data_IF_771362754810
#
_entry.id   IF_771362754810
#
_cell.length_a   1.000
_cell.length_b   1.000
_cell.length_c   1.000
_cell.angle_alpha   90.00
_cell.angle_beta   90.00
_cell.angle_gamma   90.00
#
_symmetry.space_group_name_H-M   'P 1'
#
loop_
_entity.id
_entity.type
_entity.pdbx_description
1 polymer ?
#
# COMPACT_ATOMS: atom_id res chain seq x y z
N UNK A 1 12.89 -15.56 1.39
CA UNK A 1 12.45 -16.77 3.20
C UNK A 1 12.29 -15.84 4.50
N UNK A 2 11.11 -15.70 4.65
CA UNK A 2 10.65 -14.93 5.54
C UNK A 2 9.26 -14.76 5.78
N UNK A 3 8.27 -16.18 6.15
CA UNK A 3 7.10 -16.25 5.64
C UNK A 3 6.41 -16.94 6.57
N UNK A 4 6.71 -17.29 7.70
CA UNK A 4 6.07 -18.18 9.13
C UNK A 4 6.40 -17.34 10.62
N UNK A 5 7.16 -16.03 10.90
CA UNK A 5 6.94 -15.67 12.51
C UNK A 5 6.05 -15.29 12.86
N UNK A 6 5.25 -14.77 12.68
CA UNK A 6 3.45 -14.68 12.84
C UNK A 6 2.91 -15.79 13.63
N UNK A 7 2.64 -16.55 12.59
CA UNK A 7 1.82 -17.99 12.55
C UNK A 7 2.62 -19.24 13.35
N UNK A 8 3.60 -18.80 13.51
CA UNK A 8 4.73 -19.82 13.82
C UNK A 8 4.43 -19.41 16.02
N UNK A 9 4.54 -18.40 16.07
CA UNK A 9 4.38 -18.02 17.31
C UNK A 9 2.93 -18.00 17.45
N UNK A 10 2.28 -17.71 16.79
CA UNK A 10 0.48 -18.38 17.12
C UNK A 10 0.29 -19.34 17.47
N UNK A 11 0.76 -20.32 16.74
CA UNK A 11 0.79 -21.98 16.88
C UNK A 11 1.08 -22.49 18.25
N UNK A 12 1.90 -21.38 19.28
CA UNK A 12 2.65 -21.80 20.69
C UNK A 12 1.52 -21.30 21.45
N UNK A 13 0.38 -20.93 21.18
CA UNK A 13 -0.31 -20.24 22.38
C UNK A 13 -1.96 -21.27 22.01
N UNK A 14 -1.79 -21.99 23.38
CA UNK A 14 -3.48 -23.13 23.05
C UNK A 14 -4.42 -22.77 22.91
N UNK A 15 -4.62 -20.97 23.56
CA UNK A 15 -5.80 -20.50 23.67
C UNK A 15 -6.31 -19.64 22.17
N UNK A 16 -5.29 -20.19 21.31
CA UNK A 16 -5.86 -19.27 19.45
C UNK A 16 -6.50 -20.63 18.77
N UNK A 17 -7.36 -20.55 18.08
CA UNK A 17 -7.38 -21.05 17.27
C UNK A 17 -7.31 -20.59 15.96
N UNK A 18 -6.49 -21.53 15.10
CA UNK A 18 -5.67 -21.01 13.59
C UNK A 18 -6.14 -21.27 12.42
N UNK A 19 -6.86 -21.07 11.92
CA UNK A 19 -7.57 -21.23 10.50
C UNK A 19 -6.61 -20.37 9.65
N UNK A 20 -5.92 -21.08 8.74
CA UNK A 20 -4.71 -20.65 6.83
C UNK A 20 -5.95 -21.07 5.50
N UNK A 21 -6.35 -19.73 5.43
CA UNK A 21 -6.96 -19.50 3.95
C UNK A 21 -5.61 -19.36 3.05
N UNK A 22 -5.66 -20.02 1.82
CA UNK A 22 -4.70 -20.26 0.95
C UNK A 22 -5.72 -19.53 -0.13
N UNK A 23 -5.67 -18.05 -0.66
CA UNK A 23 -6.15 -17.83 -1.93
C UNK A 23 -5.87 -16.43 -2.18
N UNK A 24 -6.09 -16.08 -3.40
CA UNK A 24 -5.58 -14.87 -3.88
C UNK A 24 -6.46 -13.62 -3.23
N UNK A 25 -5.75 -12.86 -2.44
CA UNK A 25 -6.44 -11.78 -2.09
C UNK A 25 -7.31 -10.57 -2.99
N UNK A 26 -7.12 -10.86 -4.20
CA UNK A 26 -8.15 -10.34 -4.67
C UNK A 26 -9.35 -11.34 -5.20
N UNK A 27 -9.38 -12.53 -5.43
CA UNK A 27 -10.27 -13.56 -4.70
C UNK A 27 -11.30 -13.48 -3.60
N UNK A 28 -10.20 -13.36 -2.78
CA UNK A 28 -10.76 -13.34 -1.02
C UNK A 28 -12.33 -12.98 -0.95
N UNK A 29 -13.29 -13.84 -1.08
CA UNK A 29 -14.83 -12.98 -0.37
C UNK A 29 -14.80 -13.68 1.42
N UNK A 30 -14.80 -12.35 1.80
CA UNK A 30 -14.76 -12.63 3.65
C UNK A 30 -16.46 -13.21 4.10
N UNK A 31 -16.91 -12.91 3.23
CA UNK A 31 -18.44 -13.62 3.30
C UNK A 31 -18.44 -15.30 3.13
N UNK A 32 -18.03 -15.34 2.42
CA UNK A 32 -17.70 -17.04 2.16
C UNK A 32 -16.93 -17.67 2.92
N UNK A 33 -15.84 -17.08 4.15
CA UNK A 33 -15.22 -17.72 4.83
C UNK A 33 -16.30 -18.02 6.57
N UNK A 34 -16.64 -19.08 6.03
CA UNK A 34 -17.44 -19.90 7.70
C UNK A 34 -17.36 -18.98 8.67
N UNK A 35 -16.18 -19.24 9.16
CA UNK A 35 -15.47 -18.86 10.23
C UNK A 35 -15.69 -17.44 10.80
N UNK A 36 -15.75 -16.29 9.74
CA UNK A 36 -16.18 -15.25 9.98
C UNK A 36 -17.94 -14.90 10.27
N UNK A 37 -19.07 -15.98 9.89
CA UNK A 37 -20.43 -15.43 9.80
C UNK A 37 -20.73 -15.30 11.30
N UNK A 38 -21.67 -14.11 11.00
CA UNK A 38 -22.43 -13.94 12.11
C UNK A 38 -21.65 -13.48 13.60
N UNK A 39 -20.27 -13.07 13.15
CA UNK A 39 -18.93 -12.64 13.97
C UNK A 39 -18.54 -11.27 13.70
N UNK A 40 -18.05 -10.64 14.60
CA UNK A 40 -17.33 -9.12 14.27
C UNK A 40 -15.80 -9.38 14.04
N UNK A 41 -15.46 -8.60 13.23
CA UNK A 41 -13.63 -9.23 12.58
C UNK A 41 -13.20 -7.94 12.76
N UNK A 42 -11.62 -8.08 13.16
CA UNK A 42 -10.54 -7.16 12.93
C UNK A 42 -9.50 -7.40 11.94
N UNK A 43 -9.27 -6.92 10.77
CA UNK A 43 -8.64 -6.86 9.64
C UNK A 43 -6.89 -6.19 9.85
N UNK A 44 -6.02 -7.64 10.19
CA UNK A 44 -4.73 -7.01 10.64
C UNK A 44 -3.86 -7.41 9.36
N UNK A 45 -2.86 -6.65 8.99
CA UNK A 45 -2.26 -6.64 7.91
C UNK A 45 -0.87 -6.37 8.38
N UNK A 46 0.62 -7.25 7.78
CA UNK A 46 1.45 -6.51 7.91
C UNK A 46 2.25 -7.94 6.43
N UNK A 47 3.18 -7.70 5.91
CA UNK A 47 3.63 -6.68 4.51
C UNK A 47 2.25 -7.03 3.30
N UNK A 48 1.25 -6.37 3.11
CA UNK A 48 0.56 -6.24 2.38
C UNK A 48 1.54 -5.88 0.91
N UNK A 49 2.45 -6.19 -0.26
CA UNK A 49 3.05 -5.11 -1.06
C UNK A 49 2.17 -4.86 -2.44
N UNK A 50 2.62 -3.88 -2.85
CA UNK A 50 2.24 -3.71 -4.08
C UNK A 50 0.41 -3.50 -4.20
N UNK A 51 0.19 -4.05 -5.23
CA UNK A 51 -1.66 -4.28 -5.19
C UNK A 51 -2.41 -4.61 -4.09
N UNK A 52 -1.39 -5.54 -3.19
CA UNK A 52 -2.34 -6.35 -2.48
C UNK A 52 -3.02 -5.47 -0.91
N UNK A 53 -2.20 -3.96 -0.89
CA UNK A 53 -2.73 -3.41 0.60
C UNK A 53 -3.86 -2.47 -0.39
N UNK A 54 -4.29 -2.04 -1.50
CA UNK A 54 -5.63 -1.80 -1.82
C UNK A 54 -6.20 -2.63 -1.93
N UNK A 55 -5.98 -3.71 -2.27
CA UNK A 55 -7.07 -4.92 -2.35
C UNK A 55 -7.36 -5.43 -1.30
N UNK A 56 -6.96 -5.52 -0.41
CA UNK A 56 -7.14 -5.64 1.34
C UNK A 56 -7.80 -4.97 1.66
N UNK A 57 -8.18 -2.92 1.53
CA UNK A 57 -8.75 -2.38 1.90
C UNK A 57 -10.27 -2.78 1.18
N UNK A 58 -9.78 -2.78 -0.19
CA UNK A 58 -11.01 -2.96 -0.64
C UNK A 58 -11.74 -4.41 -0.78
N UNK A 59 -11.61 -5.64 -0.06
CA UNK A 59 -11.93 -6.90 0.04
C UNK A 59 -12.31 -6.64 1.90
N UNK A 60 -12.49 -5.73 2.74
CA UNK A 60 -12.91 -5.33 4.14
C UNK A 60 -13.85 -4.44 4.21
N UNK A 61 -13.87 -3.64 3.14
CA UNK A 61 -14.83 -2.86 3.16
C UNK A 61 -16.25 -2.83 2.22
N UNK A 62 -15.86 -3.73 1.27
CA UNK A 62 -16.84 -4.23 0.56
C UNK A 62 -17.94 -4.13 1.01
N UNK A 63 -19.10 -3.19 1.03
CA UNK A 63 -20.96 -3.05 1.20
C UNK A 63 -20.60 -4.32 -0.15
N UNK A 64 -21.83 -5.42 0.39
CA UNK A 64 -22.14 -6.67 -0.09
C UNK A 64 -23.18 -5.65 -1.34
N UNK A 65 -22.75 -4.95 -2.37
CA UNK A 65 -23.40 -4.81 -3.43
C UNK A 65 -24.14 -6.06 -4.03
N UNK A 66 -25.18 -6.84 -3.19
CA UNK A 66 -26.49 -7.58 -3.81
C UNK A 66 -27.62 -6.63 -4.11
N UNK A 67 -27.45 -5.67 -5.48
CA UNK A 67 -28.64 -4.93 -5.76
C UNK A 67 -29.25 -6.11 -6.65
N UNK A 68 -29.23 -6.87 -6.26
CA UNK A 68 -29.99 -8.07 -6.83
C UNK A 68 -30.90 -9.28 -6.01
N UNK A 69 -31.80 -8.33 -5.86
CA UNK A 69 -33.47 -9.18 -5.65
C UNK A 69 -33.04 -10.69 -4.73
N UNK A 70 -32.25 -11.31 -4.01
CA UNK A 70 -32.87 -12.48 -3.21
C UNK A 70 -32.09 -11.91 -1.94
N UNK A 71 -32.96 -12.94 -1.17
CA UNK A 71 -33.16 -12.52 0.86
C UNK A 71 -32.41 -12.34 0.94
N UNK A 72 -32.28 -11.06 2.20
CA UNK A 72 -31.39 -11.28 3.67
C UNK A 72 -30.92 -12.38 3.80
N UNK A 73 -29.66 -12.83 3.51
CA UNK A 73 -28.61 -13.86 3.93
C UNK A 73 -28.53 -13.04 5.06
N UNK A 74 -28.91 -14.02 6.54
CA UNK A 74 -28.53 -13.33 7.65
C UNK A 74 -27.16 -13.08 8.36
N UNK A 75 -26.64 -13.46 7.40
CA UNK A 75 -24.55 -14.14 8.05
C UNK A 75 -23.77 -12.96 6.94
N UNK A 76 -23.54 -11.32 7.84
CA UNK A 76 -22.26 -10.68 6.92
C UNK A 76 -21.22 -10.27 7.71
N UNK A 77 -20.42 -11.24 7.73
CA UNK A 77 -19.42 -10.83 8.64
C UNK A 77 -19.12 -9.23 8.83
N UNK A 78 -18.89 -8.85 9.92
CA UNK A 78 -19.56 -7.28 10.48
C UNK A 78 -17.46 -6.86 11.03
N UNK A 79 -16.60 -6.29 9.83
CA UNK A 79 -15.76 -5.82 10.34
C UNK A 79 -15.93 -4.61 11.31
N UNK A 80 -14.95 -4.35 12.41
CA UNK A 80 -15.03 -3.60 13.37
C UNK A 80 -13.91 -2.87 13.16
N UNK A 81 -12.94 -2.95 12.53
CA UNK A 81 -12.08 -2.22 12.36
C UNK A 81 -10.71 -2.64 11.60
N UNK A 82 -9.27 -2.10 11.22
CA UNK A 82 -8.25 -2.44 10.39
C UNK A 82 -7.44 -2.09 10.97
N UNK A 83 -6.23 -2.18 10.69
CA UNK A 83 -4.98 -1.80 10.64
C UNK A 83 -3.84 -2.75 10.11
N UNK A 84 -3.24 -1.96 8.93
CA UNK A 84 -2.75 -2.05 7.69
C UNK A 84 -1.30 -1.67 7.82
N UNK A 85 -0.21 -1.46 7.70
CA UNK A 85 1.10 -1.70 7.82
C UNK A 85 1.12 -1.62 6.04
N UNK A 86 1.65 0.23 6.06
CA UNK A 86 2.22 0.12 4.38
C UNK A 86 3.26 0.56 4.19
N UNK A 87 3.93 -0.19 2.88
CA UNK A 87 6.03 -0.67 2.74
C UNK A 87 5.73 -0.82 1.61
N UNK A 88 5.70 -1.35 0.57
CA UNK A 88 6.18 -1.59 -0.71
C UNK A 88 5.35 -0.75 -1.88
N UNK A 89 5.18 0.57 -1.86
CA UNK A 89 4.77 1.92 -2.41
C UNK A 89 5.37 1.19 -4.04
N UNK A 90 6.40 0.84 -4.48
CA UNK A 90 7.20 0.83 -5.42
C UNK A 90 6.68 0.08 -6.12
N UNK A 91 6.03 -1.31 -5.39
CA UNK A 91 4.80 -2.11 -6.30
C UNK A 91 3.57 -1.57 -6.48
N UNK A 92 2.90 -0.31 -5.86
CA UNK A 92 1.62 -0.04 -6.46
C UNK A 92 1.36 0.27 -7.60
N UNK A 93 0.21 -0.23 -8.12
CA UNK A 93 -0.20 -0.49 -9.31
C UNK A 93 -1.26 0.69 -9.69
N UNK A 94 -1.65 1.83 -10.49
CA UNK A 94 -2.84 2.27 -11.11
C UNK A 94 -3.68 1.99 -10.98
N UNK A 95 -3.92 0.88 -11.40
CA UNK A 95 -4.93 -0.56 -11.90
C UNK A 95 -5.67 -0.44 -10.30
N UNK A 96 -5.34 -1.04 -9.55
CA UNK A 96 -5.56 -1.21 -8.39
C UNK A 96 -5.74 -0.36 -7.26
N UNK A 97 -4.73 0.65 -7.66
CA UNK A 97 -4.85 1.95 -6.43
C UNK A 97 -6.23 2.13 -5.99
N UNK A 98 -6.79 2.62 -4.67
CA UNK A 98 -7.83 2.40 -4.17
C UNK A 98 -8.59 3.84 -4.86
N UNK A 99 -8.03 5.38 -4.33
CA UNK A 99 -8.43 6.34 -4.84
C UNK A 99 -7.92 7.03 -5.40
N UNK A 100 -8.13 6.83 -7.35
CA UNK A 100 -7.62 7.01 -8.63
C UNK A 100 -7.89 9.01 -8.24
N UNK A 101 -9.76 9.19 -8.02
CA UNK A 101 -10.01 10.46 -7.90
C UNK A 101 -9.38 11.63 -7.18
N UNK A 102 -8.62 11.18 -5.66
CA UNK A 102 -7.79 11.61 -4.91
C UNK A 102 -6.53 12.30 -5.72
N UNK A 103 -6.24 11.42 -6.46
CA UNK A 103 -5.01 11.44 -7.37
C UNK A 103 -4.87 12.79 -8.21
N UNK A 104 -6.24 12.58 -8.65
CA UNK A 104 -6.41 13.02 -10.39
C UNK A 104 -6.57 14.65 -9.86
N UNK A 105 -7.70 15.09 -8.95
CA UNK A 105 -8.04 15.99 -7.97
C UNK A 105 -6.83 17.00 -7.76
N UNK A 106 -5.47 16.15 -7.25
CA UNK A 106 -3.87 16.87 -6.89
C UNK A 106 -3.61 17.15 -8.34
N UNK A 107 -3.94 16.95 -9.44
CA UNK A 107 -3.07 16.54 -10.89
C UNK A 107 -2.24 15.70 -11.13
N UNK A 108 -2.56 14.50 -10.31
CA UNK A 108 -1.61 13.54 -10.85
C UNK A 108 -2.22 12.56 -11.64
N UNK A 109 -1.66 12.53 -12.88
CA UNK A 109 -2.15 11.62 -13.86
C UNK A 109 -1.80 9.98 -13.33
N UNK A 110 -2.21 8.94 -14.17
CA UNK A 110 -1.45 7.83 -13.88
C UNK A 110 0.00 7.77 -14.04
N UNK A 111 0.11 8.38 -15.21
CA UNK A 111 1.90 8.54 -16.00
C UNK A 111 2.48 8.85 -14.45
N UNK A 112 1.95 10.23 -14.17
CA UNK A 112 2.47 10.80 -12.84
C UNK A 112 2.54 10.06 -11.75
N UNK A 113 1.45 9.23 -11.31
CA UNK A 113 1.78 8.11 -10.45
C UNK A 113 2.45 6.99 -10.77
N UNK A 114 2.97 6.33 -11.75
CA UNK A 114 3.94 5.79 -11.82
C UNK A 114 5.28 5.87 -11.57
N UNK A 115 5.71 7.01 -11.94
CA UNK A 115 6.98 8.27 -11.84
C UNK A 115 6.72 8.54 -10.12
N UNK A 116 5.53 8.43 -9.53
CA UNK A 116 5.98 8.35 -8.04
C UNK A 116 5.76 7.01 -7.58
N UNK A 117 5.46 5.98 -8.19
CA UNK A 117 5.86 5.05 -7.08
C UNK A 117 6.86 4.36 -7.48
N UNK A 118 7.58 4.86 -8.68
CA UNK A 118 9.16 4.17 -8.51
C UNK A 118 9.84 5.58 -7.57
N UNK A 119 9.45 6.58 -8.15
CA UNK A 119 10.15 7.60 -6.77
C UNK A 119 10.29 7.22 -4.86
N UNK A 120 9.07 6.17 -5.02
CA UNK A 120 9.25 5.99 -3.57
C UNK A 120 10.55 5.08 -3.20
N UNK A 121 11.40 4.23 -4.09
CA UNK A 121 12.43 3.47 -3.54
C UNK A 121 13.16 4.59 -3.19
N UNK A 122 13.53 5.84 -3.63
CA UNK A 122 14.38 6.30 -2.95
C UNK A 122 14.35 6.82 -1.36
N UNK A 123 13.17 6.41 -0.87
CA UNK A 123 12.79 6.55 0.53
C UNK A 123 13.74 6.16 1.81
N UNK A 124 14.25 5.00 1.40
CA UNK A 124 15.58 4.45 1.95
C UNK A 124 17.26 4.53 1.58
N UNK A 125 16.84 5.53 0.41
CA UNK A 125 18.50 5.90 -0.33
C UNK A 125 19.65 6.50 0.80
N UNK A 126 18.72 6.80 1.98
CA UNK A 126 19.95 7.87 3.04
C UNK A 126 20.52 6.98 4.13
N UNK A 127 20.45 5.35 3.86
CA UNK A 127 21.46 4.45 4.60
C UNK A 127 22.63 4.14 4.10
N UNK A 128 23.08 4.52 2.37
CA UNK A 128 23.90 4.08 1.85
C UNK A 128 24.97 5.18 1.89
N UNK A 129 25.21 6.19 2.99
CA UNK A 129 26.32 6.84 3.24
C UNK A 129 27.54 6.17 3.62
N UNK A 130 28.02 5.85 2.29
CA UNK A 130 29.64 5.16 2.20
C UNK A 130 29.80 5.28 0.78
N UNK A 131 30.56 6.74 0.34
CA UNK A 131 31.64 6.59 -0.51
C UNK A 131 31.69 5.38 -1.35
N UNK A 132 30.41 5.74 -2.27
CA UNK A 132 31.07 4.62 -3.90
C UNK A 132 30.21 5.74 -5.43
N UNK A 133 31.31 5.77 -5.89
CA UNK A 133 31.77 6.30 -6.73
C UNK A 133 30.85 5.06 -8.01
N UNK A 134 30.33 4.29 -7.01
CA UNK A 134 29.46 3.56 -8.33
C UNK A 134 28.62 3.63 -9.47
N UNK A 135 28.87 3.50 -10.53
CA UNK A 135 28.68 3.63 -12.15
C UNK A 135 27.11 1.97 -11.71
N UNK A 136 25.93 2.37 -10.72
CA UNK A 136 24.82 1.44 -10.81
C UNK A 136 24.00 2.26 -11.56
N UNK A 137 24.12 2.00 -12.92
CA UNK A 137 23.27 2.65 -14.17
C UNK A 137 21.84 2.66 -13.58
N UNK A 138 21.65 3.56 -13.30
CA UNK A 138 20.33 4.56 -13.24
C UNK A 138 19.53 4.40 -14.10
N UNK A 139 18.92 3.21 -14.14
CA UNK A 139 18.25 2.51 -15.27
C UNK A 139 17.02 3.32 -15.40
N UNK A 140 16.76 4.59 -15.55
CA UNK A 140 15.70 4.94 -15.78
C UNK A 140 14.72 4.16 -17.35
N UNK A 141 14.73 3.23 -16.55
CA UNK A 141 13.40 2.34 -17.80
C UNK A 141 12.62 3.02 -17.58
N UNK A 142 11.97 4.04 -18.10
CA UNK A 142 10.65 4.66 -19.36
C UNK A 142 10.67 3.59 -20.11
N UNK A 143 9.72 2.84 -19.73
CA UNK A 143 9.33 1.56 -20.55
C UNK A 143 9.65 2.13 -22.12
N UNK A 144 10.59 1.34 -22.92
CA UNK A 144 10.98 2.21 -24.55
C UNK A 144 9.58 1.24 -25.06
N UNK A 145 8.48 1.88 -25.36
CA UNK A 145 7.43 1.67 -26.53
C UNK A 145 7.79 2.41 -27.58
N UNK A 146 7.85 2.46 -28.86
CA UNK A 146 8.01 3.09 -29.29
C UNK A 146 9.25 4.30 -29.67
N UNK A 147 10.07 4.39 -31.11
CA UNK A 147 10.63 5.75 -31.12
C UNK A 147 10.42 7.32 -31.01
N UNK A 148 11.01 7.41 -29.90
CA UNK A 148 11.02 9.13 -29.55
C UNK A 148 12.41 10.01 -29.86
N UNK A 149 12.51 10.41 -30.45
CA UNK A 149 14.15 11.43 -31.14
C UNK A 149 14.26 11.99 -29.29
N UNK A 150 15.56 12.30 -29.11
CA UNK A 150 16.38 11.87 -28.08
C UNK A 150 16.44 13.81 -27.30
N UNK A 151 15.05 14.12 -26.92
CA UNK A 151 14.98 15.38 -26.80
C UNK A 151 15.88 16.10 -25.50
N UNK A 152 16.71 17.03 -25.87
CA UNK A 152 17.76 17.84 -24.82
C UNK A 152 16.69 18.14 -23.05
N UNK A 153 15.57 18.28 -22.98
CA UNK A 153 14.87 18.49 -21.82
C UNK A 153 15.32 17.21 -21.01
N UNK A 154 15.17 15.73 -21.93
CA UNK A 154 15.36 15.00 -21.25
C UNK A 154 16.97 14.36 -20.44
N UNK A 155 17.32 15.18 -21.58
CA UNK A 155 18.97 14.88 -20.62
C UNK A 155 19.46 15.68 -19.87
N UNK A 156 18.77 16.81 -19.76
CA UNK A 156 18.55 18.01 -18.41
C UNK A 156 17.96 17.20 -17.47
N UNK A 157 16.88 17.01 -16.87
CA UNK A 157 16.35 16.03 -15.95
C UNK A 157 17.45 14.93 -15.34
N UNK A 158 17.99 14.21 -15.88
CA UNK A 158 18.82 13.15 -15.84
C UNK A 158 19.93 13.45 -15.31
N UNK A 159 20.80 14.59 -15.46
CA UNK A 159 21.62 14.94 -14.78
C UNK A 159 21.45 15.96 -13.61
N UNK A 160 20.24 16.58 -13.84
CA UNK A 160 19.58 16.94 -12.16
C UNK A 160 19.44 15.98 -11.08
N UNK A 161 18.70 14.46 -11.40
CA UNK A 161 18.58 13.70 -10.73
C UNK A 161 19.63 13.02 -10.10
N UNK A 162 20.81 12.76 -11.25
CA UNK A 162 22.29 12.33 -10.71
C UNK A 162 22.97 13.09 -9.88
N UNK A 163 22.97 14.66 -9.83
CA UNK A 163 23.68 15.19 -8.62
C UNK A 163 22.55 15.59 -7.37
N UNK A 164 21.51 15.00 -7.18
CA UNK A 164 20.78 15.16 -6.29
C UNK A 164 21.20 14.45 -5.07
N UNK A 165 21.33 15.03 -4.01
CA UNK A 165 22.18 14.38 -2.85
C UNK A 165 21.29 13.39 -2.51
N UNK A 166 21.56 12.08 -1.49
CA UNK A 166 21.03 11.07 -1.23
C UNK A 166 19.69 11.46 -0.24
N UNK A 167 19.96 12.31 0.74
CA UNK A 167 19.07 13.34 1.11
C UNK A 167 17.89 13.49 0.74
N UNK A 168 18.27 14.46 -0.23
CA UNK A 168 17.26 15.00 -0.99
C UNK A 168 16.22 14.22 -1.70
N UNK A 169 16.98 13.25 -2.06
CA UNK A 169 16.18 12.15 -3.10
C UNK A 169 15.44 11.02 -1.94
N UNK A 170 15.77 10.89 -0.12
CA UNK A 170 15.22 9.98 0.34
C UNK A 170 13.82 11.30 0.76
N UNK A 171 13.97 12.71 0.72
CA UNK A 171 12.83 13.22 1.05
C UNK A 171 11.64 13.43 0.07
N UNK A 172 12.40 13.13 -1.41
CA UNK A 172 11.13 12.85 -2.25
C UNK A 172 10.89 11.55 -2.26
N UNK A 173 11.12 10.85 -2.41
CA UNK A 173 11.07 9.46 -2.23
C UNK A 173 9.83 9.33 -0.71
N UNK A 174 9.86 9.85 0.44
CA UNK A 174 8.80 9.53 1.67
C UNK A 174 7.68 10.63 1.47
N UNK A 175 8.00 11.80 0.96
CA UNK A 175 6.77 12.98 0.24
C UNK A 175 5.64 12.35 -0.38
N UNK A 176 6.43 11.40 -2.08
CA UNK A 176 5.48 10.55 -2.91
C UNK A 176 5.13 9.38 -1.73
N UNK A 177 5.59 8.48 -1.12
CA UNK A 177 4.83 7.57 -0.08
C UNK A 177 3.94 8.21 0.86
N UNK A 178 3.88 9.12 1.34
CA UNK A 178 2.73 9.77 2.10
C UNK A 178 1.69 10.45 0.85
N UNK A 179 1.58 10.71 -0.13
CA UNK A 179 0.71 11.08 -0.85
C UNK A 179 -0.14 10.29 -0.94
N UNK A 180 0.70 9.01 -1.64
CA UNK A 180 0.23 7.19 -1.59
C UNK A 180 -0.96 6.94 -0.32
N UNK A 181 -0.44 7.22 0.78
CA UNK A 181 -0.97 6.81 1.88
C UNK A 181 -2.17 7.71 2.52
N UNK A 182 -2.32 8.88 2.42
CA UNK A 182 -3.05 10.23 2.80
C UNK A 182 -4.10 9.47 1.71
N UNK A 183 -3.98 9.25 -0.10
CA UNK A 183 -5.02 9.20 -0.85
C UNK A 183 -5.90 7.62 -0.52
N UNK A 184 -4.93 6.59 0.51
CA UNK A 184 -5.78 5.55 1.60
C UNK A 184 -6.39 5.85 2.41
N UNK A 185 -5.84 6.57 3.35
CA UNK A 185 -6.61 7.55 4.36
C UNK A 185 -7.69 8.32 4.21
N UNK A 186 -7.70 8.94 2.98
CA UNK A 186 -9.12 9.71 2.65
C UNK A 186 -10.02 8.48 1.75
N UNK A 187 -9.77 7.59 1.32
CA UNK A 187 -10.50 6.47 0.66
C UNK A 187 -11.40 5.89 1.73
N UNK A 188 -10.87 5.98 3.12
CA UNK A 188 -11.40 5.01 4.02
C UNK A 188 -12.07 6.03 4.81
N UNK A 189 -11.51 7.50 4.64
CA UNK A 189 -12.61 8.49 5.50
C UNK A 189 -14.07 8.63 4.99
N UNK A 190 -13.86 8.44 3.13
CA UNK A 190 -15.07 8.45 2.53
C UNK A 190 -16.42 7.25 2.69
N UNK A 191 -15.68 6.39 2.97
CA UNK A 191 -15.96 5.08 3.55
C UNK A 191 -16.86 4.96 5.18
N UNK A 192 -17.12 6.50 5.73
CA UNK A 192 -17.62 7.04 7.30
C UNK A 192 -16.86 6.07 8.44
N UNK A 193 -15.69 5.61 7.98
CA UNK A 193 -14.70 4.91 8.95
C UNK A 193 -13.77 6.17 9.93
N UNK A 194 -13.67 6.03 11.25
CA UNK A 194 -12.84 6.70 11.84
C UNK A 194 -11.60 5.98 11.34
N UNK A 195 -10.80 7.05 10.94
CA UNK A 195 -9.33 6.76 10.46
C UNK A 195 -8.34 7.50 11.22
N UNK A 196 -6.70 6.68 10.87
CA UNK A 196 -5.79 7.62 11.81
C UNK A 196 -4.64 7.31 10.86
N UNK A 197 -3.42 7.64 10.30
CA UNK A 197 -2.44 7.66 9.43
C UNK A 197 -1.45 7.96 10.25
N UNK A 198 -1.10 6.58 11.49
CA UNK A 198 -0.04 6.80 12.49
C UNK A 198 1.05 5.80 12.34
N UNK A 199 2.86 6.96 12.96
CA UNK A 199 3.82 6.29 13.19
C UNK A 199 4.28 5.20 13.88
N UNK A 200 3.80 3.78 13.68
CA UNK A 200 4.52 2.38 15.05
C UNK A 200 5.45 2.55 15.67
N UNK A 201 6.52 3.32 14.79
CA UNK A 201 8.11 2.83 15.56
C UNK A 201 8.57 4.39 15.04
N UNK A 202 9.55 4.75 15.51
CA UNK A 202 10.64 5.99 15.15
C UNK A 202 11.27 5.74 13.29
N UNK A 203 11.17 6.36 12.87
CA UNK A 203 11.65 6.38 11.32
C UNK A 203 13.21 6.03 11.36
N UNK A 204 14.33 6.16 12.83
CA UNK A 204 15.26 5.54 12.61
C UNK A 204 15.23 4.18 12.97
N UNK A 205 14.27 3.21 13.31
CA UNK A 205 14.20 2.32 13.58
C UNK A 205 13.62 1.24 11.89
N UNK A 206 12.79 1.91 11.49
CA UNK A 206 12.22 1.18 10.06
C UNK A 206 11.83 2.95 9.44
N UNK A 207 12.16 2.96 8.17
CA UNK A 207 11.46 3.88 6.93
C UNK A 207 10.01 3.63 6.84
N UNK A 208 9.83 2.58 6.63
CA UNK A 208 8.52 1.50 6.91
C UNK A 208 7.67 1.91 8.19
N UNK A 209 7.53 2.40 8.50
CA UNK A 209 6.61 2.72 9.70
C UNK A 209 5.03 3.36 10.03
N UNK A 210 4.59 3.44 8.78
CA UNK A 210 3.57 3.85 8.40
C UNK A 210 2.11 3.02 8.67
N UNK A 211 1.32 3.12 9.60
CA UNK A 211 -0.09 2.28 9.97
C UNK A 211 -1.30 2.75 9.48
N UNK A 212 -2.08 2.33 8.72
CA UNK A 212 -3.11 2.57 8.27
C UNK A 212 -4.29 2.05 9.27
N UNK A 213 -4.86 3.07 10.29
CA UNK A 213 -6.04 2.42 11.38
C UNK A 213 -7.49 3.07 10.94
N UNK A 214 -8.35 2.20 10.70
CA UNK A 214 -9.59 2.61 10.93
C UNK A 214 -10.82 1.44 11.75
N UNK A 215 -11.71 2.66 12.28
CA UNK A 215 -13.20 1.52 12.85
C UNK A 215 -13.92 2.03 12.56
N UNK A 216 -15.03 1.31 12.85
CA UNK A 216 -16.70 1.96 12.76
C UNK A 216 -16.66 3.11 13.96
N UNK A 217 -17.17 3.91 13.67
CA UNK A 217 -17.98 5.31 14.28
C UNK A 217 -19.02 4.47 15.43
N UNK A 218 -18.27 4.42 17.05
CA UNK A 218 -19.25 4.03 17.75
C UNK A 218 -20.60 4.96 18.22
#
# INVERSE_FOLDING_TARGET
>A
MYYVQADRSLRQKESVTLERLRIDIEDLKLNAVESLQGVPYLAIGKHLCGPATDMTLRCCISKQCNQHNDAPSDSTCRLIGLAIATCCHHLCQWKHYINKPYMLDLGITKDDFNAMTWLTSWAVDADHGSDLCGTGSFDLQIREHEHVESDPNTYDVKNMVKNMKAVDRAVVGLMCKDIIDVGRFMWLKEHELECELVKYVPSNISPENRLLVARQKS
#
